data_IF_822190775071
#
_entry.id   IF_822190775071
#
_cell.length_a   1.000
_cell.length_b   1.000
_cell.length_c   1.000
_cell.angle_alpha   90.00
_cell.angle_beta   90.00
_cell.angle_gamma   90.00
#
_symmetry.space_group_name_H-M   'P 1'
#
loop_
_entity.id
_entity.type
_entity.pdbx_description
1 polymer ?
#
# COMPACT_ATOMS: atom_id res chain seq x y z
N UNK A 1 -35.27 8.86 6.77
CA UNK A 1 -33.57 9.70 6.60
C UNK A 1 -32.46 8.65 6.78
N UNK A 2 -32.12 7.92 6.08
CA UNK A 2 -31.34 6.96 6.83
C UNK A 2 -30.00 7.05 7.28
N UNK A 3 -29.54 7.57 8.29
CA UNK A 3 -27.79 7.76 8.72
C UNK A 3 -27.27 6.99 8.03
N UNK A 4 -26.89 6.71 6.92
CA UNK A 4 -25.42 6.07 6.92
C UNK A 4 -24.22 6.45 7.58
N UNK A 5 -24.60 4.70 8.83
CA UNK A 5 -23.50 5.13 9.71
C UNK A 5 -22.03 5.24 9.04
N UNK A 6 -20.91 6.11 9.41
CA UNK A 6 -19.55 5.64 8.93
C UNK A 6 -19.00 4.14 7.80
N UNK A 7 -19.58 3.38 9.39
CA UNK A 7 -19.42 1.89 9.31
C UNK A 7 -20.34 1.23 8.13
N UNK A 8 -21.19 1.74 7.47
CA UNK A 8 -22.42 1.14 6.93
C UNK A 8 -22.03 0.68 5.69
N UNK A 9 -22.52 -0.22 5.34
CA UNK A 9 -21.72 -1.10 4.16
C UNK A 9 -20.68 -1.36 4.30
N UNK A 10 -20.02 -2.28 5.60
CA UNK A 10 -19.08 -2.71 6.38
C UNK A 10 -17.39 -1.78 5.88
N UNK A 11 -17.45 -0.50 6.38
CA UNK A 11 -16.40 0.48 6.10
C UNK A 11 -16.00 0.59 4.51
N UNK A 12 -17.36 0.47 3.83
CA UNK A 12 -17.45 0.97 2.42
C UNK A 12 -17.08 2.28 2.07
N UNK A 13 -17.12 3.73 2.88
CA UNK A 13 -17.36 4.63 2.38
C UNK A 13 -15.32 4.75 2.73
N UNK A 14 -14.66 4.22 3.73
CA UNK A 14 -13.65 4.40 3.84
C UNK A 14 -12.43 3.97 2.80
N UNK A 15 -12.80 2.52 1.86
CA UNK A 15 -12.25 2.04 1.09
C UNK A 15 -12.82 3.03 -0.40
N UNK A 16 -13.81 3.63 -0.81
CA UNK A 16 -13.91 4.35 -1.66
C UNK A 16 -13.23 5.69 -1.76
N UNK A 17 -13.17 6.38 -1.13
CA UNK A 17 -12.54 7.38 -0.62
C UNK A 17 -10.97 7.02 -0.41
N UNK A 18 -10.54 5.98 -0.10
CA UNK A 18 -9.10 5.33 -0.67
C UNK A 18 -8.71 5.33 -1.82
N UNK A 19 -9.78 4.69 -2.26
CA UNK A 19 -9.93 3.94 -3.89
C UNK A 19 -9.46 5.22 -4.51
N UNK A 20 -10.38 6.16 -4.57
CA UNK A 20 -10.25 8.03 -4.98
C UNK A 20 -9.46 9.12 -4.79
N UNK A 21 -8.69 8.65 -3.57
CA UNK A 21 -7.52 9.64 -3.24
C UNK A 21 -8.52 10.57 -2.35
N UNK A 22 -9.64 10.83 -1.73
CA UNK A 22 -9.91 11.64 -0.89
C UNK A 22 -9.21 11.86 0.36
N UNK A 23 -8.37 12.43 0.13
CA UNK A 23 -7.76 12.31 1.75
C UNK A 23 -8.24 13.30 2.91
N UNK A 24 -8.74 14.19 3.12
CA UNK A 24 -9.73 14.75 3.26
C UNK A 24 -11.04 14.10 4.20
N UNK A 25 -11.72 13.01 3.34
CA UNK A 25 -12.58 12.24 3.69
C UNK A 25 -11.86 11.12 4.44
N UNK A 26 -10.80 10.37 4.12
CA UNK A 26 -10.27 9.69 4.65
C UNK A 26 -9.93 10.18 5.80
N UNK A 27 -9.16 11.18 6.55
CA UNK A 27 -8.85 11.88 7.37
C UNK A 27 -9.83 11.82 8.79
N UNK A 28 -11.21 12.90 8.01
CA UNK A 28 -12.20 12.76 8.84
C UNK A 28 -12.84 11.21 9.07
N UNK A 29 -12.90 10.05 8.42
CA UNK A 29 -13.09 8.99 8.90
C UNK A 29 -12.27 8.31 9.62
N UNK A 30 -11.16 8.30 9.93
CA UNK A 30 -10.17 7.76 10.96
C UNK A 30 -10.57 8.31 11.72
N UNK A 31 -10.70 9.79 12.38
CA UNK A 31 -10.81 10.46 13.41
C UNK A 31 -12.18 10.04 14.40
N UNK A 32 -12.98 9.08 13.72
CA UNK A 32 -14.38 8.36 14.15
C UNK A 32 -13.79 7.09 14.51
N UNK A 33 -13.63 6.77 15.98
CA UNK A 33 -13.00 4.87 16.29
C UNK A 33 -13.98 4.11 15.63
N UNK A 34 -15.41 4.49 15.35
CA UNK A 34 -16.07 3.48 15.32
C UNK A 34 -15.42 2.53 13.40
N UNK A 35 -14.47 3.57 12.73
CA UNK A 35 -14.39 3.12 11.56
C UNK A 35 -13.21 2.33 11.32
N UNK A 36 -12.94 0.87 10.63
CA UNK A 36 -11.54 0.06 10.91
C UNK A 36 -10.91 0.56 9.32
N UNK A 37 -10.19 0.88 9.50
CA UNK A 37 -9.43 0.78 8.22
C UNK A 37 -8.91 -0.36 7.79
N UNK A 38 -8.42 -1.22 8.47
CA UNK A 38 -8.29 -2.73 7.90
C UNK A 38 -9.52 -3.66 8.01
N UNK A 39 -10.66 -3.01 7.59
CA UNK A 39 -11.67 -4.11 7.37
C UNK A 39 -11.96 -4.27 5.78
N UNK A 40 -12.57 -5.34 5.93
CA UNK A 40 -12.40 -6.44 4.41
C UNK A 40 -11.16 -6.50 3.33
N UNK A 41 -10.32 -7.02 4.16
CA UNK A 41 -8.69 -7.32 4.00
C UNK A 41 -7.92 -6.19 3.54
N UNK A 42 -8.23 -5.02 4.65
CA UNK A 42 -7.38 -3.99 3.90
C UNK A 42 -7.49 -3.31 2.89
N UNK A 43 -8.32 -3.38 2.33
CA UNK A 43 -8.63 -2.52 0.83
C UNK A 43 -8.22 -1.40 0.83
N UNK A 44 -8.71 -0.74 1.98
CA UNK A 44 -8.51 1.01 2.00
C UNK A 44 -7.08 1.18 1.60
N UNK A 45 -6.14 0.50 2.10
CA UNK A 45 -4.55 0.70 1.66
C UNK A 45 -4.16 -0.08 0.56
N UNK A 46 -4.94 -1.29 0.35
CA UNK A 46 -4.55 -1.61 -1.44
C UNK A 46 -5.01 -0.52 -2.31
N UNK A 47 -6.13 -0.65 -2.49
CA UNK A 47 -6.39 0.38 -3.34
C UNK A 47 -5.58 1.86 -3.28
N UNK A 48 -5.49 2.34 -2.21
CA UNK A 48 -5.00 3.53 -2.34
C UNK A 48 -3.25 3.43 -3.17
N UNK A 49 -2.68 2.37 -2.55
CA UNK A 49 -1.90 2.01 -3.31
C UNK A 49 -1.99 1.45 -4.62
N UNK A 50 -2.58 0.89 -5.38
CA UNK A 50 -2.68 0.62 -6.47
C UNK A 50 -2.82 1.91 -7.36
N UNK A 51 -3.59 2.82 -6.72
CA UNK A 51 -3.92 4.05 -7.26
C UNK A 51 -3.01 5.44 -7.52
N UNK A 52 -1.51 4.67 -6.48
CA UNK A 52 -0.83 6.05 -6.40
C UNK A 52 -0.95 7.16 -5.10
N UNK A 53 -1.93 6.59 -4.59
CA UNK A 53 -2.74 8.12 -3.80
C UNK A 53 -1.78 8.47 -2.59
N UNK A 54 -0.58 8.93 -2.63
CA UNK A 54 0.59 8.65 -1.62
C UNK A 54 -0.14 9.59 -0.21
N UNK A 55 -1.08 10.59 -0.19
CA UNK A 55 -1.59 11.09 1.10
C UNK A 55 -2.40 10.52 1.52
N UNK A 56 -3.28 9.67 0.91
CA UNK A 56 -4.09 8.48 1.66
C UNK A 56 -3.10 7.61 2.24
N UNK A 57 -2.00 6.46 1.45
CA UNK A 57 -1.42 5.72 2.44
C UNK A 57 -0.85 6.69 3.11
N UNK A 58 -0.40 7.47 3.23
CA UNK A 58 0.31 8.34 4.53
C UNK A 58 -0.56 7.88 5.76
N UNK A 59 -1.49 8.55 5.29
CA UNK A 59 -2.98 8.91 6.37
C UNK A 59 -3.01 7.52 7.27
N UNK A 60 -3.22 6.61 6.30
CA UNK A 60 -3.59 4.96 6.75
C UNK A 60 -2.49 4.67 7.52
N UNK A 61 -1.12 4.67 7.04
CA UNK A 61 -0.04 4.27 7.42
C UNK A 61 -0.06 4.62 9.43
N UNK A 62 -0.02 5.75 9.60
CA UNK A 62 0.17 6.75 10.26
C UNK A 62 -1.05 6.24 11.56
N UNK A 63 -2.34 6.08 11.27
CA UNK A 63 -3.41 5.41 11.71
C UNK A 63 -3.21 4.28 12.19
N UNK A 64 -2.23 3.25 11.77
CA UNK A 64 -1.34 1.90 12.54
C UNK A 64 -2.31 0.55 12.70
N UNK A 65 -3.60 1.48 12.54
CA UNK A 65 -4.67 -0.37 11.91
C UNK A 65 -4.61 -0.60 10.92
N UNK A 66 -4.45 0.37 10.00
CA UNK A 66 -4.37 -0.71 8.60
C UNK A 66 -2.47 -1.72 8.37
N UNK A 67 -3.04 -2.84 8.10
CA UNK A 67 -2.15 -3.52 7.72
C UNK A 67 -1.41 -3.41 6.38
N UNK A 68 -0.38 -3.09 6.00
CA UNK A 68 0.40 -2.89 4.68
C UNK A 68 0.84 -4.05 4.47
N UNK A 69 1.32 -5.28 5.46
CA UNK A 69 1.53 -6.38 5.20
C UNK A 69 0.30 -7.36 4.50
N UNK A 70 -0.71 -7.35 4.87
CA UNK A 70 -1.97 -7.88 4.38
C UNK A 70 -1.91 -8.40 2.66
N UNK A 71 -2.69 -9.59 2.52
CA UNK A 71 -2.74 -10.68 1.39
C UNK A 71 -1.33 -10.44 0.86
N UNK A 72 -0.58 -11.14 1.54
CA UNK A 72 0.77 -11.23 0.67
C UNK A 72 1.57 -9.80 0.17
N UNK A 73 1.63 -8.85 0.81
CA UNK A 73 2.40 -7.39 0.82
C UNK A 73 1.92 -6.76 -0.63
N UNK A 74 0.22 -7.24 -0.78
CA UNK A 74 -0.23 -6.52 -1.86
C UNK A 74 0.60 -5.42 -2.18
N UNK A 75 -0.25 -4.31 -1.13
CA UNK A 75 0.32 -2.56 -0.81
C UNK A 75 1.72 -2.17 -1.92
N UNK A 76 2.80 -3.34 -1.36
CA UNK A 76 4.18 -2.74 -2.02
C UNK A 76 4.44 -3.73 -3.39
N UNK A 77 3.90 -4.39 -3.50
CA UNK A 77 3.81 -5.13 -4.57
C UNK A 77 2.82 -4.60 -6.00
N UNK A 78 1.62 -4.08 -5.39
CA UNK A 78 1.16 -3.45 -6.75
C UNK A 78 1.25 -2.11 -6.69
N UNK A 79 2.12 -1.48 -5.99
CA UNK A 79 2.29 0.07 -6.53
C UNK A 79 3.38 -0.53 -6.66
N UNK A 80 4.48 -1.61 -6.72
CA UNK A 80 5.69 -1.33 -7.65
C UNK A 80 5.57 -1.44 -8.46
N UNK A 81 4.49 -2.35 -8.97
CA UNK A 81 3.94 -2.64 -10.34
C UNK A 81 3.45 -1.90 -11.00
N UNK A 82 3.09 -0.73 -10.69
CA UNK A 82 2.50 0.73 -11.28
C UNK A 82 3.64 1.60 -11.07
N UNK A 83 4.70 1.34 -10.60
CA UNK A 83 5.70 2.74 -10.33
C UNK A 83 5.31 3.16 -9.92
N UNK A 84 4.41 3.71 -8.83
CA UNK A 84 4.17 4.65 -7.46
C UNK A 84 5.20 4.92 -6.22
N UNK A 85 6.24 5.21 -7.14
CA UNK A 85 7.73 5.76 -6.07
C UNK A 85 7.50 5.78 -4.98
N UNK A 86 6.59 6.96 -4.33
CA UNK A 86 6.63 7.63 -3.46
C UNK A 86 5.87 6.70 -2.26
N UNK A 87 4.60 5.65 -2.50
CA UNK A 87 3.68 5.40 -2.29
C UNK A 87 5.20 3.84 -1.64
N UNK A 88 5.51 3.62 -2.32
CA UNK A 88 6.95 2.51 -1.90
C UNK A 88 7.83 2.94 -1.28
N UNK A 89 8.31 3.94 -1.37
CA UNK A 89 8.89 4.38 -0.08
C UNK A 89 8.30 5.01 1.26
N UNK A 90 6.59 5.12 1.16
CA UNK A 90 6.04 5.12 2.85
C UNK A 90 6.52 3.77 3.19
N UNK A 91 5.92 2.69 2.37
CA UNK A 91 5.70 1.34 3.08
C UNK A 91 6.90 0.68 3.40
N UNK A 92 8.02 1.00 2.57
CA UNK A 92 9.35 0.54 2.62
C UNK A 92 9.59 1.64 4.47
N UNK A 93 9.47 2.39 5.09
CA UNK A 93 9.76 3.20 6.11
C UNK A 93 8.73 3.20 7.20
N UNK A 94 7.70 2.20 7.09
CA UNK A 94 6.83 1.86 7.58
C UNK A 94 7.28 0.25 8.44
N UNK A 95 8.25 -0.52 7.79
CA UNK A 95 8.88 -1.09 7.98
C UNK A 95 8.36 -2.44 7.92
N UNK A 96 6.59 -2.23 8.36
CA UNK A 96 5.77 -3.77 8.17
C UNK A 96 5.92 -4.34 7.11
N UNK A 97 5.92 -3.10 5.65
CA UNK A 97 5.79 -3.73 4.42
C UNK A 97 7.42 -4.70 4.47
N UNK A 98 7.13 -6.21 3.57
CA UNK A 98 8.11 -6.72 3.06
C UNK A 98 8.31 -6.60 2.03
N UNK A 99 9.66 -6.44 1.14
CA UNK A 99 9.73 -5.95 0.11
C UNK A 99 10.24 -7.29 -0.56
N UNK A 100 11.09 -8.71 -0.04
CA UNK A 100 10.30 -9.58 -0.34
C UNK A 100 9.97 -10.96 -0.51
N UNK A 101 8.47 -10.16 -0.56
CA UNK A 101 7.01 -10.98 -0.08
C UNK A 101 6.53 -11.62 -1.50
N UNK A 102 6.35 -12.72 -1.36
CA UNK A 102 5.95 -13.46 -2.78
C UNK A 102 6.61 -13.46 -3.53
N UNK A 103 7.64 -14.14 -3.60
CA UNK A 103 8.62 -14.13 -4.20
C UNK A 103 9.58 -13.58 -5.19
N UNK A 104 9.74 -12.58 -4.29
CA UNK A 104 10.19 -10.74 -4.83
C UNK A 104 9.51 -10.12 -6.11
N UNK A 105 8.34 -10.01 -5.35
CA UNK A 105 7.41 -9.74 -6.92
C UNK A 105 7.18 -8.46 -6.59
N UNK A 106 7.57 -7.47 -5.81
CA UNK A 106 7.77 -5.60 -6.00
C UNK A 106 8.99 -5.68 -6.78
N UNK A 107 10.02 -6.41 -6.98
CA UNK A 107 11.21 -6.01 -7.28
C UNK A 107 11.05 -6.72 -9.14
N UNK A 108 10.23 -7.88 -9.02
CA UNK A 108 10.57 -8.43 -10.18
C UNK A 108 9.46 -7.69 -11.34
N UNK A 109 7.93 -7.29 -10.90
CA UNK A 109 7.07 -6.31 -11.23
C UNK A 109 7.85 -4.82 -12.02
N UNK A 110 8.77 -4.33 -10.68
CA UNK A 110 9.15 -3.12 -10.98
C UNK A 110 9.72 -2.80 -12.27
N UNK A 111 10.87 -3.88 -12.33
CA UNK A 111 11.93 -4.48 -13.00
C UNK A 111 11.64 -4.50 -14.85
N UNK A 112 10.28 -5.42 -14.92
CA UNK A 112 9.52 -5.95 -15.72
C UNK A 112 8.99 -4.61 -16.80
N UNK A 113 8.58 -3.70 -15.83
CA UNK A 113 7.41 -2.47 -16.23
C UNK A 113 8.29 -1.45 -16.27
N UNK A 114 10.03 -1.55 -16.15
CA UNK A 114 10.95 -0.64 -16.21
C UNK A 114 10.65 0.73 -15.55
N UNK A 115 10.12 0.38 -14.27
CA UNK A 115 9.63 1.08 -12.85
C UNK A 115 11.65 1.66 -12.53
N UNK A 116 12.39 2.53 -12.88
CA UNK A 116 13.64 2.05 -12.59
C UNK A 116 14.09 2.56 -10.83
N UNK A 117 13.28 3.60 -11.03
CA UNK A 117 13.11 4.65 -9.66
C UNK A 117 12.95 3.50 -8.11
N UNK A 118 11.71 2.49 -8.72
CA UNK A 118 11.27 1.90 -7.56
C UNK A 118 11.92 0.41 -7.22
N UNK A 119 12.75 0.16 -8.80
CA UNK A 119 13.42 -0.89 -8.54
C UNK A 119 14.66 -0.66 -7.65
N UNK A 120 15.22 0.73 -8.18
CA UNK A 120 16.71 1.04 -7.36
C UNK A 120 16.32 1.01 -5.97
N UNK A 121 15.23 1.55 -5.48
CA UNK A 121 14.69 1.48 -3.91
C UNK A 121 14.61 0.19 -3.64
N UNK A 122 13.86 -0.88 -4.01
CA UNK A 122 13.72 -1.92 -3.54
C UNK A 122 14.90 -2.96 -3.51
N UNK A 123 15.77 -2.66 -4.11
CA UNK A 123 17.41 -3.62 -4.44
C UNK A 123 17.71 -2.65 -2.94
N UNK A 124 17.67 -1.69 -2.82
CA UNK A 124 18.23 -0.96 -1.89
C UNK A 124 18.33 -1.00 -0.48
N UNK A 125 16.87 -1.42 -0.45
CA UNK A 125 16.59 -2.49 0.87
C UNK A 125 17.27 -3.06 1.54
N UNK A 126 17.97 -2.82 2.58
CA UNK A 126 18.41 -3.98 3.42
C UNK A 126 17.79 -5.31 3.89
N UNK A 127 16.46 -5.38 3.55
CA UNK A 127 15.94 -6.75 3.99
C UNK A 127 16.33 -7.64 2.11
N UNK A 128 16.58 -6.77 1.78
CA UNK A 128 17.11 -7.50 0.14
C UNK A 128 18.20 -8.18 -0.05
N UNK A 129 18.18 -9.82 -0.48
CA UNK A 129 19.13 -9.88 -0.96
C UNK A 129 19.81 -9.83 -2.30
N UNK A 130 20.27 -8.63 -2.79
CA UNK A 130 20.55 -8.24 -4.19
C UNK A 130 21.38 -9.33 -4.66
N UNK A 131 22.35 -9.71 -3.89
CA UNK A 131 23.75 -11.31 -4.78
C UNK A 131 22.88 -12.20 -5.64
N UNK A 132 21.66 -12.36 -4.98
CA UNK A 132 20.40 -13.54 -5.71
C UNK A 132 19.58 -13.51 -7.49
N UNK A 133 19.76 -11.77 -7.62
CA UNK A 133 18.99 -11.02 -8.45
C UNK A 133 19.97 -11.07 -9.91
N UNK A 134 20.96 -10.72 -9.66
CA UNK A 134 22.49 -10.55 -10.29
C UNK A 134 22.08 -12.26 -11.59
N UNK A 135 22.00 -12.61 -10.91
CA UNK A 135 22.24 -14.31 -11.24
C UNK A 135 21.60 -14.78 -12.86
N UNK A 136 20.01 -14.01 -12.55
CA UNK A 136 19.05 -14.32 -13.71
C UNK A 136 18.72 -13.39 -14.41
N UNK A 137 19.84 -12.26 -14.49
CA UNK A 137 19.51 -11.50 -16.00
C UNK A 137 20.52 -11.73 -17.11
N UNK A 138 20.93 -12.95 -17.64
CA UNK A 138 21.50 -13.48 -18.54
C UNK A 138 21.15 -13.70 -19.55
#
# INVERSE_FOLDING_TARGET
MVVLTPTAVNNGVIRLSSSWGYADVVQLLLEDGRVDPAAQDNWAIKYSSQNGHTDVVKLLLADGRADPAAHDNYAIRVSSEHGHTDVVKLLLADGRADPTAYHNDAIYWSFHFEHTDVTRLLIADPRVDSTAYYNYAH
#
